data_IF_397155700644
#
_entry.id   IF_397155700644
#
_cell.length_a   1.000
_cell.length_b   1.000
_cell.length_c   1.000
_cell.angle_alpha   90.00
_cell.angle_beta   90.00
_cell.angle_gamma   90.00
#
_symmetry.space_group_name_H-M   'P 1'
#
loop_
_entity.id
_entity.type
_entity.pdbx_description
1 polymer ?
#
# COMPACT_ATOMS: atom_id res chain seq x y z
N UNK A 1 -0.26 -17.91 -29.47
CA UNK A 1 -0.39 -16.64 -29.02
C UNK A 1 1.28 -17.19 -28.52
N UNK A 2 2.41 -16.31 -28.04
CA UNK A 2 3.87 -16.28 -28.19
C UNK A 2 3.78 -16.82 -26.79
N UNK A 3 3.06 -16.24 -26.29
CA UNK A 3 3.57 -16.44 -24.46
C UNK A 3 2.29 -16.93 -23.72
N UNK A 4 2.03 -18.18 -23.87
CA UNK A 4 0.84 -19.27 -23.45
C UNK A 4 -0.45 -18.56 -23.35
N UNK A 5 -0.69 -17.67 -23.24
CA UNK A 5 -2.29 -17.01 -23.14
C UNK A 5 -2.04 -16.08 -21.74
N UNK A 6 -0.84 -15.55 -21.39
CA UNK A 6 -0.59 -15.14 -20.07
C UNK A 6 -1.13 -13.42 -20.02
N UNK A 7 -1.89 -12.70 -19.63
CA UNK A 7 -2.22 -11.63 -19.67
C UNK A 7 -1.32 -10.44 -18.47
N UNK A 8 -0.57 -11.20 -17.70
CA UNK A 8 -0.11 -10.76 -16.44
C UNK A 8 -1.26 -10.26 -15.01
N UNK A 9 -1.00 -8.64 -14.72
CA UNK A 9 -1.92 -8.11 -13.79
C UNK A 9 -2.75 -7.24 -14.61
N UNK A 10 -3.95 -7.54 -14.50
CA UNK A 10 -4.93 -6.73 -15.30
C UNK A 10 -5.49 -5.64 -14.21
N UNK A 11 -6.26 -4.89 -14.62
CA UNK A 11 -6.80 -4.01 -13.28
C UNK A 11 -8.28 -3.61 -14.36
N UNK A 12 -9.37 -3.57 -13.18
CA UNK A 12 -10.38 -3.85 -13.77
C UNK A 12 -10.69 -2.46 -14.88
N UNK A 13 -11.65 -2.69 -15.32
CA UNK A 13 -11.57 -1.68 -16.95
C UNK A 13 -10.16 -1.60 -18.26
N UNK A 14 -9.34 -2.62 -17.75
CA UNK A 14 -8.06 -3.05 -18.82
C UNK A 14 -8.90 -4.37 -19.74
N UNK A 15 -10.17 -4.69 -19.85
CA UNK A 15 -10.41 -5.80 -20.64
C UNK A 15 -11.67 -5.17 -21.26
N UNK A 16 -12.11 -6.22 -21.91
CA UNK A 16 -13.87 -5.89 -22.71
C UNK A 16 -15.06 -5.66 -21.12
N UNK A 17 -16.02 -5.15 -21.37
CA UNK A 17 -16.84 -4.85 -19.96
C UNK A 17 -17.24 -6.47 -20.16
N UNK A 18 -18.20 -7.52 -21.47
CA UNK A 18 -18.12 -8.75 -20.66
C UNK A 18 -16.82 -9.85 -20.11
N UNK A 19 -15.61 -9.46 -19.99
CA UNK A 19 -14.48 -10.02 -19.50
C UNK A 19 -14.46 -9.85 -17.99
N UNK A 20 -14.35 -8.64 -17.95
CA UNK A 20 -14.13 -7.68 -16.53
C UNK A 20 -15.43 -8.27 -15.66
N UNK A 21 -17.04 -8.25 -16.31
CA UNK A 21 -17.78 -8.40 -15.42
C UNK A 21 -17.91 -10.40 -14.64
N UNK A 22 -17.41 -11.02 -15.53
CA UNK A 22 -17.02 -12.29 -15.53
C UNK A 22 -15.44 -12.85 -14.56
N UNK A 23 -15.19 -11.72 -14.71
CA UNK A 23 -13.80 -11.88 -14.33
C UNK A 23 -14.01 -11.47 -12.73
N UNK A 24 -14.70 -10.59 -11.98
CA UNK A 24 -15.16 -10.08 -10.74
C UNK A 24 -15.89 -11.32 -10.32
N UNK A 25 -16.37 -11.90 -10.87
CA UNK A 25 -17.38 -13.27 -10.01
C UNK A 25 -16.27 -14.64 -9.53
N UNK A 26 -15.04 -14.44 -10.56
CA UNK A 26 -14.09 -15.75 -10.43
C UNK A 26 -13.00 -15.88 -9.25
N UNK A 27 -13.34 -16.73 -8.15
CA UNK A 27 -12.12 -16.54 -7.53
C UNK A 27 -11.17 -17.30 -7.52
N UNK A 28 -10.01 -17.06 -6.82
CA UNK A 28 -8.75 -16.83 -7.70
C UNK A 28 -8.48 -18.59 -7.54
N UNK A 29 -7.36 -19.04 -8.72
CA UNK A 29 -8.00 -20.33 -9.11
C UNK A 29 -8.77 -21.08 -10.17
N UNK A 30 -9.83 -20.14 -10.33
CA UNK A 30 -10.73 -20.75 -10.87
C UNK A 30 -10.26 -20.72 -12.34
N UNK A 31 -11.72 -20.68 -13.17
CA UNK A 31 -11.22 -20.77 -14.62
C UNK A 31 -13.18 -20.60 -15.10
N UNK A 32 -12.99 -19.62 -15.98
CA UNK A 32 -14.21 -19.02 -16.40
C UNK A 32 -15.09 -20.20 -17.40
N UNK A 33 -16.35 -19.69 -17.25
CA UNK A 33 -17.08 -20.52 -18.82
C UNK A 33 -16.68 -19.64 -20.10
N UNK A 34 -16.85 -19.96 -20.79
CA UNK A 34 -16.36 -19.43 -22.46
C UNK A 34 -17.65 -18.24 -22.64
N UNK A 35 -16.91 -17.34 -22.15
CA UNK A 35 -17.26 -16.23 -22.57
C UNK A 35 -16.95 -15.42 -23.91
N UNK A 36 -18.42 -14.86 -24.30
CA UNK A 36 -18.69 -14.42 -25.82
C UNK A 36 -18.48 -12.85 -25.85
N UNK A 37 -17.38 -12.40 -26.55
CA UNK A 37 -17.20 -11.17 -26.92
C UNK A 37 -16.89 -10.77 -28.66
N UNK A 38 -17.00 -9.98 -28.73
CA UNK A 38 -16.66 -9.05 -29.89
C UNK A 38 -15.44 -9.99 -30.32
N UNK A 39 -15.10 -10.06 -29.84
CA UNK A 39 -13.14 -10.70 -30.57
C UNK A 39 -13.55 -12.04 -30.58
N UNK A 40 -14.85 -12.71 -30.38
CA UNK A 40 -14.50 -14.47 -30.39
C UNK A 40 -15.08 -15.10 -29.02
N UNK A 41 -14.69 -16.09 -28.37
CA UNK A 41 -14.87 -16.63 -27.00
C UNK A 41 -13.54 -16.49 -26.51
N UNK A 42 -13.27 -15.93 -25.22
CA UNK A 42 -12.76 -16.28 -24.11
C UNK A 42 -12.65 -16.91 -23.23
N UNK A 43 -11.93 -17.73 -22.80
CA UNK A 43 -11.43 -18.55 -20.86
C UNK A 43 -10.89 -17.54 -20.33
N UNK A 44 -11.06 -17.30 -19.24
CA UNK A 44 -10.27 -16.62 -18.01
C UNK A 44 -9.54 -17.90 -16.92
N UNK A 45 -8.30 -17.47 -16.72
CA UNK A 45 -8.25 -18.27 -15.15
C UNK A 45 -7.44 -17.20 -14.35
N UNK A 46 -8.28 -16.97 -13.24
CA UNK A 46 -7.97 -15.88 -12.33
C UNK A 46 -6.71 -16.87 -11.19
N UNK A 47 -5.69 -16.62 -11.51
CA UNK A 47 -4.34 -16.92 -10.96
C UNK A 47 -4.03 -16.38 -9.67
N UNK A 48 -4.02 -15.13 -9.43
CA UNK A 48 -4.06 -14.40 -8.38
C UNK A 48 -5.12 -12.85 -8.38
N UNK A 49 -5.94 -12.05 -6.89
CA UNK A 49 -6.23 -11.06 -7.16
C UNK A 49 -5.47 -9.80 -5.66
N UNK A 50 -5.28 -9.31 -6.45
CA UNK A 50 -4.64 -8.14 -5.23
C UNK A 50 -5.33 -6.77 -5.35
N UNK A 51 -6.03 -6.38 -4.12
CA UNK A 51 -6.74 -5.21 -4.50
C UNK A 51 -5.47 -4.01 -4.05
N UNK A 52 -5.83 -3.12 -5.51
CA UNK A 52 -4.97 -2.18 -4.99
C UNK A 52 -5.53 -1.02 -4.04
N UNK A 53 -5.24 -1.23 -2.86
CA UNK A 53 -5.70 -0.12 -1.82
C UNK A 53 -4.83 1.14 -2.20
N UNK A 54 -6.12 1.90 -3.43
CA UNK A 54 -5.68 3.63 -3.44
C UNK A 54 -7.38 3.92 -3.63
N UNK A 55 -7.54 4.59 -3.23
CA UNK A 55 -8.55 5.05 -3.30
C UNK A 55 -9.37 5.81 -1.82
N UNK A 56 -8.29 6.67 -1.57
CA UNK A 56 -8.65 7.39 -0.14
C UNK A 56 -7.77 7.05 0.90
N UNK A 57 -6.75 8.49 1.10
CA UNK A 57 -5.76 8.53 2.08
C UNK A 57 -4.68 7.29 1.47
N UNK A 58 -4.67 6.45 0.75
CA UNK A 58 -3.91 5.53 0.75
C UNK A 58 -2.85 5.11 -0.29
N UNK A 59 -2.55 6.81 -0.92
CA UNK A 59 -1.50 7.07 -1.79
C UNK A 59 -0.15 8.11 -0.56
N UNK A 60 -0.67 8.29 0.62
CA UNK A 60 0.20 9.33 1.63
C UNK A 60 1.09 8.21 2.04
N UNK A 61 2.42 7.92 1.38
CA UNK A 61 3.38 7.44 2.02
C UNK A 61 4.06 8.29 3.27
N UNK A 62 4.86 8.27 3.75
CA UNK A 62 5.25 8.61 4.94
C UNK A 62 6.76 8.23 5.51
N UNK A 63 7.37 9.22 5.73
CA UNK A 63 9.09 8.21 6.70
C UNK A 63 8.58 9.05 8.34
N UNK A 64 8.40 8.00 8.62
CA UNK A 64 8.25 8.62 10.29
C UNK A 64 9.39 7.72 11.10
N UNK A 65 9.33 8.15 12.31
CA UNK A 65 10.65 7.44 13.27
C UNK A 65 9.90 7.63 14.58
N UNK A 66 9.98 6.69 15.38
CA UNK A 66 9.88 6.77 16.47
C UNK A 66 10.65 6.37 17.64
N UNK A 67 10.25 6.59 19.19
CA UNK A 67 11.00 5.55 20.21
C UNK A 67 9.96 5.76 21.05
N UNK A 68 10.11 4.33 21.35
CA UNK A 68 9.68 4.08 22.83
C UNK A 68 10.43 4.20 23.74
N UNK A 69 9.71 4.29 25.39
CA UNK A 69 10.19 4.45 26.63
C UNK A 69 9.31 3.44 27.51
N UNK A 70 10.00 2.07 27.52
CA UNK A 70 9.21 1.35 28.48
C UNK A 70 8.54 1.55 29.66
N UNK A 71 7.82 1.00 30.12
CA UNK A 71 8.08 1.42 31.57
C UNK A 71 8.78 0.60 33.16
N UNK A 72 9.36 -0.13 32.51
CA UNK A 72 9.86 -1.12 33.05
C UNK A 72 11.64 -1.06 33.02
N UNK A 73 12.73 -0.90 33.58
CA UNK A 73 13.17 -1.54 33.12
C UNK A 73 14.07 -2.74 32.71
N UNK A 74 13.85 -3.27 31.74
CA UNK A 74 14.80 -4.89 31.72
C UNK A 74 13.79 -6.22 31.86
N UNK A 75 12.59 -5.98 31.72
CA UNK A 75 11.71 -6.69 31.41
C UNK A 75 10.35 -5.75 31.16
N UNK A 76 10.12 -6.18 29.66
CA UNK A 76 8.77 -5.83 29.31
C UNK A 76 7.85 -6.03 29.82
N UNK A 77 7.17 -6.08 30.86
CA UNK A 77 6.05 -6.64 31.28
C UNK A 77 4.90 -5.26 31.03
N UNK A 78 4.21 -5.54 29.76
CA UNK A 78 3.12 -4.94 29.44
C UNK A 78 2.12 -4.34 30.62
N UNK A 79 1.84 -3.32 30.16
CA UNK A 79 0.59 -2.88 31.38
C UNK A 79 -0.32 -2.74 30.49
N UNK A 80 -1.53 -3.84 30.79
CA UNK A 80 -2.82 -3.50 30.30
C UNK A 80 -3.75 -2.23 30.42
N UNK A 81 -4.10 -1.69 29.61
CA UNK A 81 -4.58 -0.35 29.75
C UNK A 81 -3.72 0.93 30.21
N UNK A 82 -2.85 1.50 30.11
CA UNK A 82 -1.66 2.57 30.93
C UNK A 82 -2.65 3.68 31.75
N UNK A 83 -2.60 3.74 32.40
CA UNK A 83 -2.68 5.46 32.78
C UNK A 83 -1.87 6.25 33.33
N UNK A 84 -2.07 7.61 33.44
CA UNK A 84 -0.90 8.28 34.17
C UNK A 84 -1.00 8.72 35.25
N UNK A 85 -2.25 7.81 36.04
CA UNK A 85 -2.30 7.99 37.63
C UNK A 85 -1.19 7.11 38.33
N UNK A 86 -0.76 6.03 37.28
CA UNK A 86 0.43 4.98 37.70
C UNK A 86 1.72 5.78 37.83
N UNK A 87 2.76 5.54 38.77
CA UNK A 87 3.62 6.14 39.01
C UNK A 87 4.81 6.02 37.72
N UNK A 88 5.07 4.11 37.27
CA UNK A 88 5.71 3.56 36.35
C UNK A 88 5.79 4.42 34.85
N UNK A 89 4.09 4.67 34.88
CA UNK A 89 3.52 5.49 33.05
C UNK A 89 4.06 6.76 33.41
N UNK A 90 3.59 7.43 34.36
CA UNK A 90 3.65 8.70 34.64
C UNK A 90 5.55 9.56 34.33
N UNK A 91 6.29 8.69 35.20
CA UNK A 91 7.64 8.44 34.94
C UNK A 91 8.54 8.05 33.64
N UNK A 92 7.68 7.16 32.79
CA UNK A 92 8.15 6.99 31.48
C UNK A 92 7.35 7.93 30.59
N UNK A 93 6.45 8.83 30.49
CA UNK A 93 5.85 9.93 30.13
C UNK A 93 6.90 11.04 30.15
N UNK A 94 6.92 11.46 31.67
CA UNK A 94 8.14 12.40 31.64
C UNK A 94 9.35 12.36 31.07
N UNK A 95 9.94 11.40 31.35
CA UNK A 95 11.32 10.49 30.35
C UNK A 95 10.92 10.80 28.89
N UNK A 96 9.90 10.50 28.51
CA UNK A 96 9.89 10.60 26.96
C UNK A 96 9.81 12.17 26.90
N UNK A 97 8.92 12.59 27.34
CA UNK A 97 8.98 14.20 27.04
C UNK A 97 10.24 14.80 27.32
N UNK A 98 11.31 14.68 28.41
CA UNK A 98 12.86 15.41 28.40
C UNK A 98 13.25 14.44 27.54
N UNK A 99 13.08 13.57 27.06
CA UNK A 99 13.54 13.32 25.29
C UNK A 99 13.17 13.84 24.25
N UNK A 100 12.08 14.06 24.21
CA UNK A 100 11.55 14.76 23.13
C UNK A 100 11.69 16.15 22.93
N UNK A 101 11.82 16.84 23.93
CA UNK A 101 12.72 17.89 23.79
C UNK A 101 13.73 18.69 23.82
N UNK A 102 14.33 17.27 23.56
CA UNK A 102 15.94 17.73 22.65
C UNK A 102 16.37 17.03 21.38
N UNK A 103 14.88 16.41 21.09
CA UNK A 103 14.54 15.97 18.98
C UNK A 103 14.59 17.32 18.55
N UNK A 104 14.99 17.13 17.84
CA UNK A 104 14.49 18.88 16.66
C UNK A 104 14.85 18.17 15.41
N UNK A 105 14.99 17.16 15.05
CA UNK A 105 15.42 16.44 13.66
C UNK A 105 15.04 15.08 13.79
N UNK A 106 14.85 14.48 13.01
CA UNK A 106 14.69 13.30 12.64
C UNK A 106 16.02 12.66 12.64
N UNK A 107 16.86 12.98 12.23
CA UNK A 107 18.26 12.06 12.43
C UNK A 107 18.85 12.40 13.86
N UNK A 108 18.01 12.69 14.75
CA UNK A 108 18.78 12.87 16.08
C UNK A 108 18.09 11.33 16.79
N UNK A 109 16.61 10.69 16.35
CA UNK A 109 16.44 9.60 16.62
C UNK A 109 17.27 8.49 16.88
N UNK A 110 18.25 8.08 15.24
CA UNK A 110 19.12 7.42 15.08
C UNK A 110 20.25 7.59 16.97
N UNK A 111 20.46 8.70 16.54
CA UNK A 111 21.82 9.19 17.69
C UNK A 111 21.47 8.53 18.96
N UNK A 112 20.01 8.81 19.73
CA UNK A 112 19.56 8.59 20.70
C UNK A 112 19.44 7.37 21.50
N UNK A 113 19.35 6.29 20.31
CA UNK A 113 19.72 4.65 21.00
C UNK A 113 20.83 4.63 21.12
N UNK A 114 21.81 5.06 20.66
CA UNK A 114 23.52 5.31 20.97
C UNK A 114 23.76 5.63 22.15
N UNK A 115 22.99 7.40 22.41
CA UNK A 115 22.88 7.73 24.12
C UNK A 115 22.42 7.30 25.18
N UNK A 116 21.41 6.87 25.28
CA UNK A 116 20.72 5.77 25.93
C UNK A 116 20.61 4.83 25.80
N UNK A 117 21.32 4.01 24.80
CA UNK A 117 21.24 2.49 25.01
C UNK A 117 19.48 1.77 24.93
N UNK A 118 19.50 0.53 26.60
CA UNK A 118 18.37 -0.33 25.79
C UNK A 118 17.71 0.51 26.80
N UNK A 119 17.22 1.93 27.46
CA UNK A 119 16.86 2.61 28.30
C UNK A 119 15.12 3.19 27.21
N UNK A 120 15.92 3.15 25.94
CA UNK A 120 14.55 3.47 24.04
C UNK A 120 14.99 2.45 23.56
N UNK A 121 13.91 2.38 22.93
CA UNK A 121 13.45 1.56 21.60
C UNK A 121 12.87 2.38 20.64
N UNK A 122 14.07 2.63 19.86
CA UNK A 122 14.16 3.17 18.44
C UNK A 122 13.43 2.68 17.45
N UNK A 123 12.85 3.15 16.00
CA UNK A 123 12.38 2.27 15.28
C UNK A 123 11.88 3.24 13.76
N UNK A 124 12.28 3.10 12.65
CA UNK A 124 11.85 3.96 11.63
C UNK A 124 11.78 3.40 10.33
N UNK A 125 11.04 3.91 9.38
CA UNK A 125 10.60 3.99 8.14
C UNK A 125 9.91 4.64 7.29
N UNK A 126 9.73 4.06 6.00
CA UNK A 126 8.39 4.77 5.21
C UNK A 126 7.57 3.78 5.43
N UNK A 127 6.28 3.86 5.41
CA UNK A 127 5.22 3.30 5.73
C UNK A 127 3.55 4.34 5.17
N UNK A 128 2.77 3.58 4.38
CA UNK A 128 1.49 3.74 4.12
C UNK A 128 0.76 4.67 5.19
N UNK A 129 0.16 5.53 5.04
CA UNK A 129 -0.79 6.35 6.42
C UNK A 129 -2.06 5.24 6.55
N UNK A 130 -2.00 4.69 5.70
CA UNK A 130 -3.25 3.56 5.62
C UNK A 130 -2.67 2.47 6.83
N UNK A 131 -0.95 1.66 6.54
CA UNK A 131 -0.73 0.64 6.92
C UNK A 131 -0.88 1.27 8.99
N UNK A 132 -0.16 2.50 8.87
CA UNK A 132 0.07 2.86 10.01
C UNK A 132 -1.29 2.11 11.26
N UNK A 133 -0.43 1.50 12.46
CA UNK A 133 -1.16 1.16 13.78
C UNK A 133 -2.53 2.03 13.83
N UNK A 134 -3.58 1.54 14.61
CA UNK A 134 -4.92 2.12 14.67
C UNK A 134 -4.28 3.34 15.86
N UNK A 135 -3.46 2.71 16.89
CA UNK A 135 -2.86 3.37 18.04
C UNK A 135 -2.13 4.96 17.83
N UNK A 136 -1.03 4.72 16.47
CA UNK A 136 -0.67 6.48 16.15
C UNK A 136 -1.42 6.87 14.85
N UNK A 137 -2.20 6.39 13.88
CA UNK A 137 -2.88 6.95 13.16
C UNK A 137 -3.26 8.51 13.35
N UNK A 138 -4.37 8.51 14.33
CA UNK A 138 -4.60 9.93 14.76
C UNK A 138 -3.79 10.94 15.07
N UNK A 139 -2.85 10.47 15.45
CA UNK A 139 -1.65 11.22 15.52
C UNK A 139 -0.76 11.55 14.33
N UNK A 140 -0.47 10.21 13.76
CA UNK A 140 0.51 10.58 12.09
C UNK A 140 -0.32 11.33 11.45
N UNK A 141 -2.11 11.23 11.18
CA UNK A 141 -2.28 12.43 10.17
C UNK A 141 -2.30 13.98 10.51
N UNK A 142 -2.56 14.43 11.95
CA UNK A 142 -2.34 15.61 12.48
C UNK A 142 -0.68 16.00 12.74
N UNK A 143 0.25 15.56 13.04
CA UNK A 143 1.60 15.55 12.85
C UNK A 143 2.21 16.50 11.85
N UNK A 144 2.83 17.72 12.56
CA UNK A 144 3.64 18.56 12.00
C UNK A 144 5.00 18.06 11.76
N UNK A 145 5.13 18.50 10.24
CA UNK A 145 6.27 17.81 10.17
C UNK A 145 7.86 18.48 10.83
N UNK A 146 8.87 17.09 11.15
CA UNK A 146 9.92 17.38 12.02
C UNK A 146 9.55 17.89 13.36
N UNK A 147 8.20 17.84 14.08
CA UNK A 147 7.52 17.75 15.34
C UNK A 147 7.58 17.02 15.84
N UNK A 148 8.23 16.25 17.22
CA UNK A 148 7.85 15.18 17.91
C UNK A 148 6.08 15.05 18.21
N UNK A 149 6.15 14.12 18.37
CA UNK A 149 4.53 14.22 19.18
C UNK A 149 4.16 14.25 20.52
N UNK A 150 3.69 14.53 20.90
CA UNK A 150 2.77 14.53 22.63
C UNK A 150 3.59 12.67 22.85
N UNK A 151 3.65 11.95 23.80
CA UNK A 151 3.62 10.75 24.37
C UNK A 151 2.41 9.74 24.02
N UNK A 152 2.20 8.93 22.88
CA UNK A 152 1.11 7.96 23.22
C UNK A 152 1.27 6.74 23.71
N UNK A 153 0.60 5.94 24.93
CA UNK A 153 0.61 5.52 25.65
C UNK A 153 0.61 4.04 24.87
N UNK A 154 1.34 2.96 25.26
CA UNK A 154 1.08 1.78 24.36
C UNK A 154 1.17 0.53 25.74
N UNK A 155 0.55 -0.46 25.73
CA UNK A 155 0.95 -1.59 26.66
C UNK A 155 2.04 -1.84 27.25
N UNK A 156 3.22 -1.74 25.92
CA UNK A 156 4.27 -1.92 26.30
C UNK A 156 5.41 -0.72 26.31
N UNK A 157 4.84 0.65 26.67
CA UNK A 157 5.42 1.86 26.97
C UNK A 157 5.10 3.22 26.38
N UNK A 158 5.82 4.24 26.70
CA UNK A 158 5.56 5.97 25.88
C UNK A 158 5.88 6.12 25.04
N UNK A 159 5.33 5.74 23.72
CA UNK A 159 5.84 6.19 22.45
C UNK A 159 5.84 7.62 21.88
N UNK A 160 7.06 8.08 20.69
CA UNK A 160 6.60 9.52 20.87
C UNK A 160 7.28 9.21 18.71
N UNK A 161 6.25 9.54 18.14
CA UNK A 161 7.22 9.87 17.04
C UNK A 161 6.46 11.09 16.50
N UNK A 162 7.99 11.18 15.45
CA UNK A 162 8.07 12.49 14.27
C UNK A 162 8.16 11.82 12.89
N UNK A 163 7.56 12.88 12.08
CA UNK A 163 6.75 12.58 10.67
C UNK A 163 8.13 13.48 10.02
N UNK A 164 8.94 12.58 9.52
CA UNK A 164 9.91 13.21 8.63
C UNK A 164 9.51 13.89 7.36
N UNK A 165 9.05 13.31 6.64
CA UNK A 165 8.59 13.57 5.46
C UNK A 165 6.78 12.86 4.86
N UNK A 166 6.24 13.69 4.28
CA UNK A 166 4.90 13.23 3.89
C UNK A 166 4.64 13.39 2.53
N UNK A 167 5.03 12.62 1.60
CA UNK A 167 4.89 12.46 0.23
C UNK A 167 3.91 11.77 -0.05
N UNK A 168 3.08 12.42 -1.48
CA UNK A 168 2.26 11.81 -2.33
C UNK A 168 2.20 10.92 -2.94
N UNK A 169 2.14 9.80 -2.57
CA UNK A 169 2.58 8.58 -4.06
C UNK A 169 1.87 9.15 -4.48
N UNK A 170 2.46 9.58 -6.00
CA UNK A 170 1.68 9.69 -7.59
C UNK A 170 0.33 8.44 -7.72
N UNK A 171 -0.56 9.46 -7.96
CA UNK A 171 -1.71 8.30 -8.25
C UNK A 171 -1.50 7.49 -9.16
N UNK A 172 -1.49 6.22 -8.95
CA UNK A 172 -1.41 5.20 -10.55
C UNK A 172 -2.52 5.20 -11.58
N UNK A 173 -2.93 6.48 -11.38
CA UNK A 173 -4.61 6.58 -12.42
C UNK A 173 -4.07 6.90 -13.60
N UNK A 174 -3.94 6.64 -14.53
CA UNK A 174 -3.51 6.81 -15.78
C UNK A 174 -4.38 8.22 -16.12
N UNK A 175 -3.52 9.00 -16.64
CA UNK A 175 -3.93 10.64 -17.61
C UNK A 175 -4.92 10.29 -18.55
N UNK A 176 -5.98 10.71 -18.39
CA UNK A 176 -6.81 10.99 -19.98
C UNK A 176 -6.12 10.78 -21.41
N UNK A 177 -5.12 11.52 -21.44
CA UNK A 177 -4.24 10.90 -22.48
C UNK A 177 -3.59 9.10 -22.80
N UNK A 178 -3.15 8.66 -21.53
CA UNK A 178 -2.91 7.30 -21.76
C UNK A 178 -3.94 6.45 -21.92
N UNK A 179 -5.29 7.12 -21.19
CA UNK A 179 -6.46 5.93 -21.63
C UNK A 179 -6.44 5.85 -23.01
N UNK A 180 -6.74 7.06 -23.66
CA UNK A 180 -6.95 7.36 -24.66
C UNK A 180 -6.07 6.57 -26.08
N UNK A 181 -5.31 6.51 -25.93
CA UNK A 181 -4.08 5.66 -26.34
C UNK A 181 -4.21 5.05 -26.13
N UNK A 182 -4.32 4.08 -25.02
CA UNK A 182 -4.60 2.88 -25.24
C UNK A 182 -5.81 2.04 -25.61
N UNK A 183 -7.28 2.98 -25.50
CA UNK A 183 -8.67 2.58 -25.91
C UNK A 183 -8.43 2.55 -27.49
N UNK A 184 -7.72 3.26 -28.52
CA UNK A 184 -7.53 3.69 -29.76
C UNK A 184 -6.65 2.46 -30.38
N UNK A 185 -5.21 1.73 -29.35
CA UNK A 185 -4.75 0.81 -29.94
C UNK A 185 -5.30 -0.54 -29.71
N UNK A 186 -6.43 -0.45 -28.38
CA UNK A 186 -7.35 -1.69 -28.56
C UNK A 186 -8.26 -2.13 -29.86
N UNK A 187 -8.94 -0.71 -30.21
CA UNK A 187 -9.66 -0.78 -31.73
C UNK A 187 -9.18 -1.20 -32.43
N UNK A 188 -7.70 -0.65 -32.37
CA UNK A 188 -6.98 -0.60 -34.14
C UNK A 188 -6.57 -2.53 -33.85
N UNK A 189 -6.20 -2.75 -33.19
CA UNK A 189 -5.72 -4.06 -32.94
C UNK A 189 -7.12 -5.18 -32.84
N UNK A 190 -8.40 -4.89 -32.50
CA UNK A 190 -9.42 -5.43 -33.05
C UNK A 190 -9.78 -5.59 -34.56
N UNK A 191 -9.43 -4.34 -35.04
CA UNK A 191 -10.14 -3.97 -36.56
C UNK A 191 -9.07 -4.98 -37.23
N UNK A 192 -7.85 -4.50 -37.07
CA UNK A 192 -6.89 -5.85 -37.91
C UNK A 192 -6.75 -7.00 -37.91
N UNK A 193 -7.31 -7.73 -36.68
CA UNK A 193 -7.63 -9.27 -36.16
C UNK A 193 -8.94 -9.37 -37.15
N UNK A 194 -9.99 -8.82 -37.01
CA UNK A 194 -11.26 -9.01 -38.08
C UNK A 194 -10.46 -9.17 -39.52
N UNK A 195 -10.01 -8.27 -39.85
CA UNK A 195 -9.41 -7.83 -41.27
C UNK A 195 -8.49 -9.14 -41.78
N UNK A 196 -7.73 -9.82 -41.06
CA UNK A 196 -6.69 -11.18 -41.40
C UNK A 196 -7.99 -12.49 -41.16
N UNK A 197 -9.06 -12.28 -40.32
CA UNK A 197 -9.77 -12.91 -40.20
C UNK A 197 -10.43 -13.30 -41.64
N UNK A 198 -10.76 -12.23 -42.36
CA UNK A 198 -11.48 -12.39 -43.17
C UNK A 198 -11.35 -12.31 -44.68
N UNK A 199 -9.76 -11.87 -44.53
CA UNK A 199 -8.94 -12.07 -45.56
C UNK A 199 -8.25 -13.47 -46.09
N UNK A 200 -8.21 -14.24 -44.32
CA UNK A 200 -8.05 -15.71 -44.66
C UNK A 200 -9.11 -16.89 -44.88
N UNK A 201 -10.66 -16.30 -44.79
CA UNK A 201 -11.58 -17.10 -45.05
C UNK A 201 -12.06 -16.49 -46.66
N UNK A 202 -11.41 -15.53 -47.19
CA UNK A 202 -11.14 -15.74 -48.45
C UNK A 202 -10.51 -16.47 -49.48
N UNK A 203 -9.02 -16.30 -49.47
CA UNK A 203 -8.02 -17.15 -49.27
C UNK A 203 -8.53 -18.31 -49.60
N UNK A 204 -7.63 -18.73 -50.96
CA UNK A 204 -8.14 -21.09 -51.34
C UNK A 204 -6.37 -20.49 -50.71
N UNK A 205 -6.28 -21.24 -49.36
CA UNK A 205 -5.25 -21.93 -49.04
C UNK A 205 -5.33 -23.99 -49.16
N UNK A 206 -4.50 -23.86 -49.83
CA UNK A 206 -3.80 -25.51 -50.58
C UNK A 206 -2.37 -25.74 -49.56
N UNK A 207 -3.23 -26.72 -48.27
CA UNK A 207 -1.99 -27.67 -47.78
C UNK A 207 -1.28 -29.09 -48.55
N UNK A 208 0.09 -28.51 -48.64
CA UNK A 208 0.49 -30.16 -49.21
C UNK A 208 1.55 -30.82 -48.17
#
# INVERSE_FOLDING_TARGET
AAVGGDLGWVQEGQLSEELDRELARLSIGDISDPIRTIGGYYILNLQDRRTATGGGLSGVVMDMRQFMVPYTSGILTPIPNPQLSDERVANAVAKAKQIAANVSSCTDIEALQEEHGRDIMADGGSILLAEVPPLFRATAETAELNVPSEPILSPQGAHVLIVCDRSMHESTVPTRDVIEARLNQETLALRARRYLRDLRREAVVEFR
#
